data_IF_842267500505
#
_entry.id   IF_842267500505
#
_cell.length_a   1.000
_cell.length_b   1.000
_cell.length_c   1.000
_cell.angle_alpha   90.00
_cell.angle_beta   90.00
_cell.angle_gamma   90.00
#
_symmetry.space_group_name_H-M   'P 1'
#
loop_
_entity.id
_entity.type
_entity.pdbx_description
1 polymer ?
#
# COMPACT_ATOMS: atom_id res chain seq x y z
N UNK A 1 78.91 -51.81 6.64
CA UNK A 1 78.13 -52.44 7.24
C UNK A 1 76.95 -51.28 7.04
N UNK A 2 76.40 -51.37 5.76
CA UNK A 2 75.11 -51.47 5.15
C UNK A 2 73.61 -50.43 5.68
N UNK A 3 73.95 -49.28 5.47
CA UNK A 3 72.55 -48.39 5.44
C UNK A 3 71.60 -49.09 4.72
N UNK A 4 70.73 -49.83 5.11
CA UNK A 4 69.20 -50.05 4.53
C UNK A 4 68.37 -48.80 4.19
N UNK A 5 68.65 -49.00 2.71
CA UNK A 5 68.01 -48.15 2.24
C UNK A 5 66.68 -48.39 1.52
N UNK A 6 65.46 -48.42 2.46
CA UNK A 6 63.84 -48.69 2.63
C UNK A 6 63.66 -47.31 1.39
N UNK A 7 62.86 -48.04 0.16
CA UNK A 7 62.67 -47.00 -0.97
C UNK A 7 61.45 -46.88 -0.48
N UNK A 8 61.14 -45.38 -0.73
CA UNK A 8 59.83 -44.83 -0.65
C UNK A 8 59.14 -45.02 -1.97
N UNK A 9 58.37 -46.22 -1.45
CA UNK A 9 57.03 -45.87 -2.25
C UNK A 9 56.40 -44.74 -2.44
N UNK A 10 56.30 -44.19 -3.67
CA UNK A 10 55.47 -43.28 -4.33
C UNK A 10 53.90 -43.54 -4.50
N UNK A 11 53.41 -43.35 -3.71
CA UNK A 11 51.73 -43.49 -3.71
C UNK A 11 50.84 -42.54 -4.57
N UNK A 12 50.50 -42.37 -5.42
CA UNK A 12 49.55 -42.15 -6.13
C UNK A 12 48.21 -40.67 -5.72
N UNK A 13 48.20 -39.76 -4.94
CA UNK A 13 47.40 -39.08 -4.39
C UNK A 13 46.29 -38.84 -5.05
N UNK A 14 45.37 -39.66 -5.19
CA UNK A 14 43.52 -39.50 -5.32
C UNK A 14 43.14 -37.94 -4.85
N UNK A 15 41.95 -37.80 -6.33
CA UNK A 15 41.30 -36.54 -5.63
C UNK A 15 40.14 -36.50 -4.42
N UNK A 16 40.85 -35.85 -3.61
CA UNK A 16 39.12 -35.71 -2.69
C UNK A 16 37.85 -35.08 -3.56
N UNK A 17 37.08 -35.84 -2.67
CA UNK A 17 35.67 -35.41 -3.08
C UNK A 17 34.99 -34.03 -2.27
N UNK A 18 34.97 -33.19 -3.13
CA UNK A 18 35.08 -32.07 -1.64
C UNK A 18 33.72 -31.78 -1.51
N UNK A 19 32.91 -31.28 0.32
CA UNK A 19 31.98 -31.26 0.41
C UNK A 19 30.85 -30.25 0.24
N UNK A 20 29.80 -31.17 -0.75
CA UNK A 20 28.73 -30.51 -0.88
C UNK A 20 27.76 -29.76 0.29
N UNK A 21 27.99 -28.64 0.18
CA UNK A 21 27.28 -27.87 0.83
C UNK A 21 25.39 -27.91 1.13
N UNK A 22 25.41 -28.71 2.30
CA UNK A 22 24.09 -28.77 2.60
C UNK A 22 23.30 -27.78 3.37
N UNK A 23 22.10 -27.38 2.84
CA UNK A 23 21.62 -25.92 3.51
C UNK A 23 21.27 -26.10 4.86
N UNK A 24 22.07 -24.86 5.47
CA UNK A 24 22.41 -24.92 7.14
C UNK A 24 20.99 -25.16 7.81
N UNK A 25 20.29 -26.01 9.10
CA UNK A 25 18.78 -26.02 9.46
C UNK A 25 18.82 -24.41 9.93
N UNK A 26 19.96 -23.53 10.16
CA UNK A 26 19.90 -21.92 10.41
C UNK A 26 19.11 -21.61 9.28
N UNK A 27 19.68 -21.25 8.61
CA UNK A 27 19.17 -20.94 6.86
C UNK A 27 17.68 -20.92 7.05
N UNK A 28 17.24 -22.37 6.89
CA UNK A 28 15.66 -22.87 7.41
C UNK A 28 15.21 -21.59 8.39
N UNK A 29 15.82 -22.06 9.04
CA UNK A 29 14.38 -21.34 10.50
C UNK A 29 14.69 -20.10 9.97
N UNK A 30 15.70 -19.02 9.94
CA UNK A 30 15.57 -17.74 9.55
C UNK A 30 14.73 -17.64 8.40
N UNK A 31 14.90 -18.25 7.07
CA UNK A 31 13.84 -18.12 6.03
C UNK A 31 12.29 -17.95 6.76
N UNK A 32 12.17 -19.56 7.30
CA UNK A 32 10.48 -19.05 8.22
C UNK A 32 10.13 -18.36 8.99
N UNK A 33 11.13 -17.69 10.13
CA UNK A 33 10.91 -16.54 11.19
C UNK A 33 10.41 -15.05 9.97
N UNK A 34 11.42 -14.88 8.79
CA UNK A 34 11.34 -14.07 7.39
C UNK A 34 9.68 -13.95 7.09
N UNK A 35 9.31 -15.00 6.63
CA UNK A 35 8.10 -15.71 6.25
C UNK A 35 7.07 -14.75 7.34
N UNK A 36 6.77 -15.59 8.03
CA UNK A 36 6.15 -15.67 9.49
C UNK A 36 6.06 -14.01 9.62
N UNK A 37 7.17 -12.93 9.79
CA UNK A 37 6.69 -11.89 10.08
C UNK A 37 6.17 -11.02 8.79
N UNK A 38 6.88 -11.51 7.38
CA UNK A 38 6.05 -10.61 6.31
C UNK A 38 4.45 -11.25 6.36
N UNK A 39 3.97 -12.29 6.66
CA UNK A 39 2.72 -12.33 6.65
C UNK A 39 2.23 -11.78 7.90
N UNK A 40 2.71 -11.58 8.87
CA UNK A 40 2.60 -11.10 10.27
C UNK A 40 2.05 -9.20 9.90
N UNK A 41 3.32 -8.80 8.92
CA UNK A 41 3.15 -7.26 8.56
C UNK A 41 2.02 -7.50 7.26
N UNK A 42 1.86 -8.13 6.26
CA UNK A 42 0.91 -8.54 5.33
C UNK A 42 -0.43 -7.80 6.16
N UNK A 43 -1.15 -9.00 7.05
CA UNK A 43 -2.38 -8.72 8.23
C UNK A 43 -1.97 -7.60 8.51
N UNK A 44 -1.39 -6.87 9.40
CA UNK A 44 -1.42 -6.02 9.55
C UNK A 44 -1.89 -4.64 8.67
N UNK A 45 -1.18 -4.58 8.12
CA UNK A 45 -1.54 -3.71 7.07
C UNK A 45 -3.19 -3.96 6.50
N UNK A 46 -3.00 -5.05 6.00
CA UNK A 46 -4.61 -5.15 5.72
C UNK A 46 -5.23 -4.82 6.35
N UNK A 47 -5.55 -4.63 7.39
CA UNK A 47 -6.34 -4.38 8.96
C UNK A 47 -6.39 -3.12 9.10
N UNK A 48 -5.34 -2.40 8.63
CA UNK A 48 -5.30 -0.62 8.74
C UNK A 48 -7.05 -0.06 7.98
N UNK A 49 -7.74 0.17 8.99
CA UNK A 49 -8.95 1.18 8.49
C UNK A 49 -8.30 2.40 7.27
N UNK A 50 -9.01 1.78 6.24
CA UNK A 50 -9.06 3.09 5.00
C UNK A 50 -9.69 4.09 5.68
N UNK A 51 -9.08 5.45 5.56
CA UNK A 51 -9.64 6.42 5.78
C UNK A 51 -10.10 6.92 4.94
N UNK A 52 -11.12 6.37 4.84
CA UNK A 52 -12.56 6.76 4.02
C UNK A 52 -12.95 8.02 4.11
N UNK A 53 -13.24 9.23 3.26
CA UNK A 53 -13.74 10.40 3.63
C UNK A 53 -15.30 9.73 3.80
N UNK A 54 -15.67 10.67 4.82
CA UNK A 54 -17.16 10.33 5.28
C UNK A 54 -17.87 11.11 4.47
N UNK A 55 -18.36 10.14 3.58
CA UNK A 55 -19.78 10.37 2.59
C UNK A 55 -20.62 11.59 3.12
N UNK A 56 -20.40 13.05 2.19
CA UNK A 56 -21.37 14.18 2.94
C UNK A 56 -22.58 13.80 2.15
N UNK A 57 -23.94 13.65 2.63
CA UNK A 57 -25.28 13.38 1.54
C UNK A 57 -25.48 15.04 1.22
N UNK A 58 -25.49 14.95 -0.30
CA UNK A 58 -25.57 15.56 -1.53
C UNK A 58 -27.27 16.41 -0.47
N UNK A 59 -27.31 17.55 -0.21
CA UNK A 59 -28.78 17.63 0.07
C UNK A 59 -30.07 18.11 -0.77
N UNK A 60 -31.39 17.33 -0.73
CA UNK A 60 -32.32 17.48 -1.58
C UNK A 60 -32.44 18.92 -2.30
N UNK A 61 -32.73 19.13 -3.70
CA UNK A 61 -32.66 19.95 -4.65
C UNK A 61 -34.10 21.23 -4.20
N UNK A 62 -34.23 21.54 -2.80
CA UNK A 62 -35.31 22.19 -2.47
C UNK A 62 -35.01 23.95 -3.16
N UNK A 63 -33.45 24.51 -3.47
CA UNK A 63 -33.83 25.80 -4.06
C UNK A 63 -32.58 25.90 -4.92
N UNK A 64 -32.62 26.96 -5.10
CA UNK A 64 -31.71 27.50 -6.20
C UNK A 64 -30.27 27.89 -5.63
N UNK A 65 -30.87 27.98 -4.66
CA UNK A 65 -29.18 28.65 -3.62
C UNK A 65 -29.60 27.83 -2.26
N UNK A 66 -28.59 27.21 -1.74
CA UNK A 66 -28.31 26.53 -0.72
C UNK A 66 -27.28 27.32 0.41
N UNK A 67 -27.31 28.06 1.02
CA UNK A 67 -26.00 28.50 1.88
C UNK A 67 -26.17 27.82 2.98
N UNK A 68 -25.36 26.47 3.42
CA UNK A 68 -24.65 25.48 4.51
C UNK A 68 -24.43 25.74 5.74
N UNK A 69 -23.29 27.40 5.20
CA UNK A 69 -22.18 27.66 6.24
C UNK A 69 -23.07 29.18 6.55
N UNK A 70 -24.22 29.48 6.29
CA UNK A 70 -24.60 30.60 7.10
C UNK A 70 -23.70 32.20 6.73
N UNK A 71 -23.02 32.09 5.79
CA UNK A 71 -21.95 32.91 5.66
C UNK A 71 -22.76 34.57 4.40
N UNK A 72 -23.92 33.86 3.47
CA UNK A 72 -24.83 34.83 2.94
C UNK A 72 -25.79 35.86 3.90
N UNK A 73 -25.90 37.21 3.74
CA UNK A 73 -27.21 37.62 4.32
C UNK A 73 -28.38 37.43 3.29
N UNK A 74 -28.98 37.08 3.79
CA UNK A 74 -30.79 36.78 3.43
C UNK A 74 -30.84 37.91 2.08
N UNK A 75 -30.55 38.93 2.05
CA UNK A 75 -30.33 39.71 0.50
C UNK A 75 -29.85 39.14 -0.38
N UNK A 76 -28.26 38.87 -0.06
CA UNK A 76 -27.42 38.28 -1.00
C UNK A 76 -28.14 36.83 -1.58
N UNK A 77 -28.34 35.91 -0.82
CA UNK A 77 -29.52 34.72 -1.09
C UNK A 77 -30.71 35.16 -1.95
N UNK A 78 -31.37 36.41 -1.89
CA UNK A 78 -32.50 36.87 -2.38
C UNK A 78 -32.05 37.15 -4.16
N UNK A 79 -30.93 38.26 -3.82
CA UNK A 79 -29.97 38.55 -5.05
C UNK A 79 -30.13 37.57 -6.41
N UNK A 80 -28.96 35.99 -5.45
CA UNK A 80 -28.62 35.05 -6.69
C UNK A 80 -29.99 34.31 -6.74
N UNK A 81 -31.09 33.96 -6.19
CA UNK A 81 -32.02 33.32 -6.38
C UNK A 81 -32.54 33.99 -7.74
N UNK A 82 -32.69 35.43 -7.74
CA UNK A 82 -32.96 35.92 -8.93
C UNK A 82 -32.26 35.94 -10.07
N UNK A 83 -31.45 36.06 -9.84
CA UNK A 83 -30.29 36.03 -10.89
C UNK A 83 -30.54 34.64 -11.42
N UNK A 84 -30.58 33.50 -10.37
CA UNK A 84 -30.16 32.31 -11.22
C UNK A 84 -31.80 32.23 -12.04
N UNK A 85 -33.19 32.31 -11.31
CA UNK A 85 -33.71 32.23 -12.34
C UNK A 85 -34.18 32.70 -13.00
N UNK A 86 -33.61 33.99 -13.64
CA UNK A 86 -33.55 34.54 -14.62
C UNK A 86 -32.79 34.06 -16.05
N UNK A 87 -31.36 33.44 -15.31
CA UNK A 87 -30.64 32.81 -16.36
C UNK A 87 -31.06 31.16 -16.55
N UNK A 88 -32.02 30.40 -15.76
CA UNK A 88 -32.59 29.41 -16.35
C UNK A 88 -33.78 29.66 -17.11
N UNK A 89 -34.53 30.74 -17.08
CA UNK A 89 -35.66 30.86 -17.75
C UNK A 89 -34.86 31.50 -19.34
N UNK A 90 -34.05 31.90 -19.30
CA UNK A 90 -33.48 32.60 -20.30
C UNK A 90 -32.31 31.03 -21.37
N UNK A 91 -32.11 30.27 -20.52
CA UNK A 91 -30.90 29.22 -20.82
C UNK A 91 -31.60 27.72 -21.31
N UNK A 92 -32.78 27.27 -20.32
CA UNK A 92 -33.13 26.19 -19.89
C UNK A 92 -32.32 25.42 -19.02
N UNK A 93 -31.65 25.79 -18.28
CA UNK A 93 -30.58 24.85 -17.75
C UNK A 93 -30.57 25.83 -16.17
N UNK A 94 -30.65 24.65 -15.06
CA UNK A 94 -30.53 24.67 -13.84
C UNK A 94 -29.16 25.02 -13.03
N UNK A 95 -29.39 26.15 -12.00
CA UNK A 95 -27.46 26.12 -11.93
C UNK A 95 -28.13 26.32 -10.34
N UNK A 96 -27.32 25.85 -9.09
CA UNK A 96 -27.56 25.39 -7.75
C UNK A 96 -25.93 26.21 -7.20
N UNK A 97 -25.85 26.76 -6.34
CA UNK A 97 -25.07 27.33 -5.83
C UNK A 97 -25.33 27.43 -3.98
#
# INVERSE_FOLDING_TARGET
>A
AAQGGLRQVTQPRMPQPGPMGGVSAQALAKGLTRLLLAVLAWVILSLSPAWAQALVPVPPLTARVMDQTGTLAAADVAALEQQLQTFEQQRGTQIVV
#
